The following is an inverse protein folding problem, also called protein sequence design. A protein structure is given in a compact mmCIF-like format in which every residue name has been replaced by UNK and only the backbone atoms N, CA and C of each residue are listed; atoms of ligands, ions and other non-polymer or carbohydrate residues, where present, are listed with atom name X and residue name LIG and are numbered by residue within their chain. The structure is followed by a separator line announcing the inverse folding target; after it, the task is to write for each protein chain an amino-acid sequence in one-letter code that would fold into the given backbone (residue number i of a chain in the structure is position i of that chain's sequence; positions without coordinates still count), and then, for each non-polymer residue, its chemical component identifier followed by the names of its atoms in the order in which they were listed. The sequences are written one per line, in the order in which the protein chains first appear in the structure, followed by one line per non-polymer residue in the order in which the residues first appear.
data_IF_606352590378
#
_entry.id   IF_606352590378
#
_cell.length_a   1.000
_cell.length_b   1.000
_cell.length_c   1.000
_cell.angle_alpha   90.00
_cell.angle_beta   90.00
_cell.angle_gamma   90.00
#
_symmetry.space_group_name_H-M   'P 1'
#
loop_
_entity.id
_entity.type
_entity.pdbx_description
1 polymer ?
#
# COMPACT_ATOMS: atom_id res chain seq x y z
N UNK A 1 -3.40 -7.36 -6.67
CA UNK A 1 -1.89 -7.89 -6.69
C UNK A 1 -1.05 -8.05 -5.41
N UNK A 2 -0.70 -8.93 -3.97
CA UNK A 2 -0.23 -9.06 -3.15
C UNK A 2 1.29 -9.56 -3.71
N UNK A 3 2.29 -9.08 -3.79
CA UNK A 3 4.03 -9.81 -3.95
C UNK A 3 4.54 -10.06 -2.94
N UNK A 4 5.74 -11.04 -3.22
CA UNK A 4 6.36 -11.09 -2.11
C UNK A 4 7.18 -10.54 -1.07
N UNK A 5 7.42 -11.48 0.29
CA UNK A 5 7.74 -10.09 0.88
C UNK A 5 6.62 -8.85 1.61
N UNK A 6 5.43 -8.70 1.35
CA UNK A 6 4.99 -7.16 1.96
C UNK A 6 3.98 -8.11 3.41
N UNK A 7 4.36 -7.25 4.39
CA UNK A 7 4.16 -7.53 5.59
C UNK A 7 2.44 -6.61 5.76
N UNK A 8 1.43 -7.24 6.36
CA UNK A 8 0.06 -6.80 6.19
C UNK A 8 -0.16 -6.50 7.89
N UNK A 9 -0.56 -5.51 8.17
CA UNK A 9 -1.51 -5.23 9.36
C UNK A 9 -2.49 -5.93 9.51
N UNK A 10 -3.20 -6.47 10.78
CA UNK A 10 -4.17 -6.46 10.95
C UNK A 10 -5.28 -6.28 11.02
N UNK A 11 -6.54 -6.46 10.28
CA UNK A 11 -8.13 -5.93 9.69
C UNK A 11 -7.37 -4.94 8.94
N UNK A 12 -6.58 -4.58 7.77
CA UNK A 12 -6.30 -3.92 6.60
C UNK A 12 -7.17 -4.63 5.71
N UNK A 13 -7.89 -3.37 5.25
CA UNK A 13 -8.96 -3.70 3.58
C UNK A 13 -8.00 -3.26 2.44
N UNK A 14 -8.02 -4.07 1.62
CA UNK A 14 -7.11 -4.01 -0.13
C UNK A 14 -8.52 -3.97 -0.85
N UNK A 15 -8.66 -3.00 -2.00
CA UNK A 15 -9.37 -2.89 -2.83
C UNK A 15 -8.47 -3.44 -4.33
N UNK A 16 -10.02 -3.84 -4.83
CA UNK A 16 -10.04 -4.81 -5.65
C UNK A 16 -8.26 -4.09 -6.66
N UNK A 17 -7.76 -5.16 -7.42
CA UNK A 17 -6.60 -4.25 -7.91
C UNK A 17 -5.44 -3.65 -7.68
N UNK A 18 -5.48 -3.10 -6.44
CA UNK A 18 -4.82 -3.12 -5.89
C UNK A 18 -3.09 -3.55 -5.98
N UNK A 19 -2.12 -2.81 -6.05
CA UNK A 19 -1.19 -3.22 -6.22
C UNK A 19 0.01 -3.16 -5.11
N UNK A 20 0.85 -4.28 -4.51
CA UNK A 20 1.67 -4.26 -3.26
C UNK A 20 2.72 -4.40 -3.79
N UNK A 21 4.04 -3.46 -3.41
CA UNK A 21 5.16 -3.79 -3.92
C UNK A 21 6.09 -5.00 -2.97
N UNK A 22 6.88 -5.25 -3.54
CA UNK A 22 8.07 -6.24 -2.92
C UNK A 22 8.25 -5.83 -1.33
N UNK A 23 8.12 -6.42 -0.51
CA UNK A 23 8.72 -6.14 1.30
C UNK A 23 8.07 -4.79 1.11
N UNK A 24 6.90 -4.43 0.78
CA UNK A 24 6.13 -3.26 1.32
C UNK A 24 5.52 -3.73 3.01
N UNK A 25 5.52 -2.53 3.33
CA UNK A 25 4.83 -2.96 5.26
C UNK A 25 3.63 -1.82 5.17
N UNK A 26 2.51 -2.49 5.41
CA UNK A 26 0.77 -1.80 5.81
C UNK A 26 0.82 -2.23 6.90
N UNK A 27 0.67 -0.59 7.69
CA UNK A 27 0.22 -0.22 9.36
C UNK A 27 -1.63 -1.21 9.15
N UNK A 28 -1.73 -1.77 10.84
CA UNK A 28 -2.71 -2.62 10.62
C UNK A 28 -4.00 -1.57 10.35
N UNK A 29 -4.98 -1.59 10.23
CA UNK A 29 -6.62 -0.81 10.33
C UNK A 29 -6.66 0.57 9.86
N UNK A 30 -5.98 -0.25 8.10
CA UNK A 30 -5.86 1.04 7.19
C UNK A 30 -6.38 0.19 6.13
N UNK A 31 -7.20 1.15 5.14
CA UNK A 31 -7.99 1.01 3.84
C UNK A 31 -6.65 1.11 2.44
N UNK A 32 -6.17 0.23 1.50
CA UNK A 32 -5.92 0.09 0.70
C UNK A 32 -7.21 -0.02 -0.88
N UNK A 33 -7.42 1.78 -1.54
CA UNK A 33 -7.89 1.39 -2.15
C UNK A 33 -7.88 0.94 -3.51
N UNK A 34 -8.79 0.88 -4.58
CA UNK A 34 -9.11 0.03 -5.55
C UNK A 34 -7.79 0.27 -6.72
N UNK A 35 -6.88 -0.65 -7.43
CA UNK A 35 -6.04 -0.22 -8.45
C UNK A 35 -5.04 1.00 -7.36
N UNK A 36 -4.69 1.19 -6.29
CA UNK A 36 -3.86 1.91 -5.92
C UNK A 36 -2.77 0.97 -5.93
N UNK A 37 -1.22 1.80 -5.76
CA UNK A 37 0.20 1.32 -6.29
C UNK A 37 1.07 1.60 -4.85
N UNK A 38 1.58 0.17 -4.22
CA UNK A 38 1.86 0.72 -3.37
C UNK A 38 3.60 0.14 -4.13
N UNK A 39 4.31 1.09 -3.30
CA UNK A 39 5.82 1.11 -4.06
C UNK A 39 6.60 0.01 -3.44
N UNK A 40 7.78 -0.85 -3.81
CA UNK A 40 8.76 -1.40 -2.96
C UNK A 40 9.44 -0.82 -2.09
N UNK A 41 9.40 -1.46 -0.76
CA UNK A 41 9.93 -1.13 0.54
C UNK A 41 8.86 -0.04 0.90
N UNK A 42 7.80 0.05 0.54
CA UNK A 42 7.19 1.57 1.35
C UNK A 42 6.78 1.26 2.60
N UNK A 43 6.32 2.25 3.32
CA UNK A 43 6.03 1.66 4.80
C UNK A 43 4.63 2.73 4.87
N UNK A 44 3.59 1.91 4.69
CA UNK A 44 2.07 2.84 4.60
C UNK A 44 1.66 2.76 5.75
N UNK A 45 1.47 4.12 6.26
CA UNK A 45 1.32 4.14 7.90
C UNK A 45 -0.08 5.26 7.74
N UNK A 46 -1.09 5.26 6.38
CA UNK A 46 -2.00 5.95 6.37
C UNK A 46 -3.05 5.33 5.15
N UNK A 47 -4.32 5.70 5.40
CA UNK A 47 -4.88 4.85 4.22
C UNK A 47 -4.30 5.66 2.98
N UNK A 48 -4.79 4.89 1.85
CA UNK A 48 -4.33 5.59 0.62
C UNK A 48 -5.69 5.39 -0.43
N UNK A 49 -5.88 6.22 -1.37
CA UNK A 49 -7.32 6.47 -2.32
C UNK A 49 -6.81 5.20 -3.09
N UNK A 50 -8.08 5.23 -3.63
CA UNK A 50 -7.74 4.32 -5.57
C UNK A 50 -7.39 5.31 -6.25
N UNK A 51 -6.83 4.63 -7.05
CA UNK A 51 -5.38 4.42 -8.23
C UNK A 51 -4.41 5.54 -7.12
N UNK A 52 -4.01 6.03 -6.66
CA UNK A 52 -2.98 6.42 -6.13
C UNK A 52 -2.29 5.84 -6.20
N UNK A 53 -0.75 5.98 -6.29
CA UNK A 53 0.94 5.59 -5.81
C UNK A 53 1.37 6.12 -4.77
N UNK A 54 1.98 5.12 -3.94
CA UNK A 54 2.22 5.86 -2.80
C UNK A 54 3.97 5.17 -2.70
N UNK A 55 4.73 5.73 -2.09
CA UNK A 55 6.22 5.50 -2.07
C UNK A 55 7.25 5.87 -1.02
N UNK A 56 8.28 5.15 -0.23
CA UNK A 56 9.11 5.61 0.40
C UNK A 56 8.48 4.88 1.92
N UNK A 57 9.44 5.60 3.02
CA UNK A 57 9.24 5.61 4.46
C UNK A 57 9.38 6.48 5.33
N UNK A 58 8.21 7.20 5.60
CA UNK A 58 6.99 6.80 5.34
C UNK A 58 6.17 7.01 4.11
N UNK A 59 5.59 6.35 3.61
CA UNK A 59 4.74 6.24 2.55
C UNK A 59 4.14 7.87 2.29
N UNK A 60 4.09 8.22 0.83
CA UNK A 60 3.72 9.19 0.50
C UNK A 60 3.37 9.09 -0.86
N UNK A 61 2.05 9.85 -1.41
CA UNK A 61 1.39 10.52 -2.75
C UNK A 61 2.55 10.62 -3.58
N UNK A 62 3.13 10.01 -5.00
CA UNK A 62 4.15 10.03 -5.95
C UNK A 62 3.05 11.02 -6.92
N UNK A 63 3.37 12.44 -7.06
CA UNK A 63 3.05 12.90 -8.17
C UNK A 63 3.63 12.37 -9.29
N UNK A 64 3.23 12.01 -10.87
CA UNK A 64 3.45 11.89 -12.25
C UNK A 64 4.32 12.91 -12.18
#
# INVERSE_FOLDING_TARGET
MIVALTCIGGGVEIGDGAYLGIGCSIRNQIRIGEKAFIGMGAVVVKDVDPGVTVIGNPARPMKR
#
